data_IF_441779480171
#
_entry.id   IF_441779480171
#
_cell.length_a   1.000
_cell.length_b   1.000
_cell.length_c   1.000
_cell.angle_alpha   90.00
_cell.angle_beta   90.00
_cell.angle_gamma   90.00
#
_symmetry.space_group_name_H-M   'P 1'
#
loop_
_entity.id
_entity.type
_entity.pdbx_description
1 polymer ?
#
# COMPACT_ATOMS: atom_id res chain seq x y z
N UNK A 1 -5.91 -5.26 14.83
CA UNK A 1 -6.58 -6.73 14.48
C UNK A 1 -7.35 -7.00 14.29
N UNK A 2 -8.29 -8.00 13.52
CA UNK A 2 -9.51 -8.36 13.59
C UNK A 2 -9.57 -9.51 15.11
N UNK A 3 -11.17 -9.08 15.75
CA UNK A 3 -11.62 -10.08 16.65
C UNK A 3 -11.07 -11.57 17.14
N UNK A 4 -10.66 -11.88 15.78
CA UNK A 4 -10.53 -13.65 15.45
C UNK A 4 -8.94 -13.54 15.08
N UNK A 5 -8.20 -12.47 14.75
CA UNK A 5 -6.83 -12.59 15.10
C UNK A 5 -6.37 -13.02 13.20
N UNK A 6 -7.62 -13.35 12.56
CA UNK A 6 -7.13 -13.37 11.21
C UNK A 6 -6.50 -12.49 10.07
N UNK A 7 -6.47 -11.20 10.70
CA UNK A 7 -6.65 -10.50 9.79
C UNK A 7 -6.06 -8.88 10.05
N UNK A 8 -5.19 -8.21 9.78
CA UNK A 8 -4.44 -7.20 10.14
C UNK A 8 -4.30 -6.28 8.92
N UNK A 9 -4.10 -5.10 9.44
CA UNK A 9 -4.07 -3.43 8.45
C UNK A 9 -2.37 -3.27 8.48
N UNK A 10 -1.83 -3.25 7.83
CA UNK A 10 -0.15 -2.63 7.30
C UNK A 10 -0.15 -1.31 7.45
N UNK A 11 0.23 -0.18 7.83
CA UNK A 11 0.03 1.25 7.73
C UNK A 11 1.34 1.25 7.34
N UNK A 12 1.68 2.35 6.51
CA UNK A 12 2.92 2.60 5.83
C UNK A 12 2.83 3.91 5.67
N UNK A 13 3.56 5.05 5.77
CA UNK A 13 3.68 6.53 5.41
C UNK A 13 5.15 6.62 4.81
N UNK A 14 5.13 7.56 3.72
CA UNK A 14 5.96 7.94 2.92
C UNK A 14 6.36 9.36 2.57
N UNK A 15 7.53 10.11 2.78
CA UNK A 15 7.42 11.12 2.25
C UNK A 15 6.95 11.77 1.11
N UNK A 16 6.81 11.12 -0.23
CA UNK A 16 5.88 11.02 -0.96
C UNK A 16 5.91 10.03 -1.74
N UNK A 17 5.68 10.01 -3.12
CA UNK A 17 5.58 8.70 -4.72
C UNK A 17 6.66 8.20 -4.52
N UNK A 18 7.75 8.92 -4.64
CA UNK A 18 8.78 8.14 -5.23
C UNK A 18 9.42 6.96 -4.13
N UNK A 19 9.36 7.88 -2.77
CA UNK A 19 9.42 7.05 -1.51
C UNK A 19 8.47 5.20 -1.47
N UNK A 20 7.64 5.87 -1.83
CA UNK A 20 6.28 4.56 -1.61
C UNK A 20 6.16 3.32 -2.78
N UNK A 21 6.92 4.15 -4.20
CA UNK A 21 7.57 3.52 -5.54
C UNK A 21 8.75 2.42 -5.06
N UNK A 22 9.57 2.97 -4.64
CA UNK A 22 10.96 2.36 -4.20
C UNK A 22 10.05 1.28 -3.38
N UNK A 23 9.59 1.66 -2.21
CA UNK A 23 8.94 0.13 -1.53
C UNK A 23 8.94 -0.66 -2.16
N UNK A 24 7.72 -0.77 -3.43
CA UNK A 24 6.80 -1.61 -3.69
C UNK A 24 7.89 -2.32 -4.65
N UNK A 25 8.77 -1.63 -5.59
CA UNK A 25 9.36 -1.90 -6.31
C UNK A 25 10.46 -3.10 -5.40
N UNK A 26 10.77 -2.46 -4.15
CA UNK A 26 11.94 -3.33 -3.63
C UNK A 26 11.24 -4.79 -3.13
N UNK A 27 9.76 -4.69 -2.54
CA UNK A 27 8.93 -5.86 -2.40
C UNK A 27 8.81 -6.66 -3.47
N UNK A 28 8.97 -6.44 -5.11
CA UNK A 28 8.32 -7.06 -6.07
C UNK A 28 9.89 -7.81 -6.56
N UNK A 29 10.89 -7.24 -6.66
CA UNK A 29 12.27 -7.67 -6.30
C UNK A 29 12.81 -8.72 -5.66
N UNK A 30 12.36 -8.71 -4.10
CA UNK A 30 12.06 -9.25 -2.97
C UNK A 30 11.23 -11.06 -3.02
N UNK A 31 12.28 -11.97 -2.57
CA UNK A 31 11.79 -13.48 -2.53
C UNK A 31 10.60 -13.52 -1.17
N UNK A 32 10.79 -12.34 -0.65
CA UNK A 32 9.10 -12.17 0.01
C UNK A 32 8.10 -12.18 -0.30
N UNK A 33 7.99 -11.89 -1.66
CA UNK A 33 6.82 -11.80 -2.30
C UNK A 33 5.77 -13.04 -2.60
N UNK A 34 6.42 -14.22 -2.44
CA UNK A 34 6.30 -15.43 -2.88
C UNK A 34 5.85 -15.44 -1.80
N UNK A 35 6.47 -15.83 -0.11
CA UNK A 35 5.88 -16.09 0.47
C UNK A 35 4.66 -15.22 1.04
N UNK A 36 4.66 -14.02 1.35
CA UNK A 36 3.77 -13.11 1.32
C UNK A 36 2.57 -13.69 0.78
N UNK A 37 2.44 -14.14 -0.54
CA UNK A 37 1.21 -14.34 -1.36
C UNK A 37 1.03 -15.67 -0.87
N UNK A 38 1.23 -16.76 -0.16
CA UNK A 38 1.37 -17.80 0.49
C UNK A 38 0.49 -17.84 1.50
N UNK A 39 1.02 -16.67 2.42
CA UNK A 39 0.35 -16.51 3.78
C UNK A 39 -0.73 -15.77 3.94
N UNK A 40 -0.93 -14.36 3.00
CA UNK A 40 -1.89 -13.54 3.14
C UNK A 40 -2.40 -13.71 2.00
N UNK A 41 -3.65 -12.88 2.33
CA UNK A 41 -4.69 -12.35 1.21
C UNK A 41 -4.84 -11.08 1.22
N UNK A 42 -4.70 -10.06 0.00
CA UNK A 42 -5.04 -8.35 0.22
C UNK A 42 -6.13 -8.52 0.46
N UNK A 43 -6.70 -8.51 1.87
CA UNK A 43 -8.34 -7.58 1.73
C UNK A 43 -8.60 -6.40 0.46
N UNK A 44 -7.76 -5.61 1.02
CA UNK A 44 -7.78 -4.22 0.98
C UNK A 44 -7.11 -3.59 0.34
N UNK A 45 -6.37 -2.58 -0.38
CA UNK A 45 -5.71 -1.81 -0.35
C UNK A 45 -5.93 -0.38 -0.87
N UNK A 46 -5.80 0.42 -0.18
CA UNK A 46 -5.74 1.68 -0.34
C UNK A 46 -5.10 2.80 -0.05
N UNK A 47 -4.32 3.58 -0.98
CA UNK A 47 -3.05 4.82 -1.29
C UNK A 47 -3.74 6.19 -1.07
N UNK A 48 -3.68 6.98 0.32
CA UNK A 48 -4.18 8.39 0.31
C UNK A 48 -2.99 9.21 0.19
N UNK A 49 -3.45 10.04 -0.50
CA UNK A 49 -2.47 11.30 -0.76
C UNK A 49 -2.37 11.30 -2.61
N UNK A 50 -1.79 12.32 -2.54
CA UNK A 50 -1.48 13.03 -4.31
C UNK A 50 -0.04 11.16 -4.82
N UNK A 51 -0.39 10.69 -5.52
CA UNK A 51 0.72 9.66 -6.24
C UNK A 51 0.63 10.19 -7.76
N UNK A 52 1.92 9.93 -8.42
CA UNK A 52 2.71 9.82 -9.69
C UNK A 52 1.83 8.96 -10.15
N UNK A 53 1.88 8.99 -12.11
CA UNK A 53 1.30 7.90 -12.90
C UNK A 53 2.11 6.53 -12.78
N UNK A 54 3.59 6.45 -12.51
CA UNK A 54 4.31 5.16 -12.59
C UNK A 54 4.12 4.38 -11.34
N UNK A 55 3.82 5.38 -10.30
CA UNK A 55 3.16 4.08 -9.02
C UNK A 55 1.79 3.78 -9.15
N UNK A 56 0.83 4.81 -9.64
CA UNK A 56 -0.39 4.27 -9.76
C UNK A 56 -0.53 3.12 -10.52
N UNK A 57 0.05 3.14 -11.69
CA UNK A 57 0.30 2.09 -12.55
C UNK A 57 0.63 0.42 -12.09
N UNK A 58 1.99 0.90 -11.61
CA UNK A 58 1.89 -0.48 -10.50
C UNK A 58 0.94 -0.75 -9.21
N UNK A 59 0.89 0.18 -8.39
CA UNK A 59 -0.22 -0.40 -7.34
C UNK A 59 -2.09 -0.52 -8.03
N UNK A 60 -2.21 -0.02 -8.97
CA UNK A 60 -3.40 -0.42 -9.98
C UNK A 60 -3.09 -2.05 -9.70
N UNK A 61 -2.22 -2.38 -10.35
CA UNK A 61 -2.11 -4.13 -10.90
C UNK A 61 -2.77 -4.65 -9.45
N UNK A 62 -2.56 -4.43 -8.10
CA UNK A 62 -3.02 -5.10 -6.92
C UNK A 62 -4.33 -4.83 -6.51
N UNK A 63 -5.09 -4.20 -7.29
CA UNK A 63 -6.32 -3.62 -7.47
C UNK A 63 -6.75 -2.14 -6.09
N UNK A 64 -5.33 -1.43 -6.23
CA UNK A 64 -5.27 -0.68 -5.04
C UNK A 64 -6.57 0.77 -5.29
N UNK A 65 -7.09 1.28 -4.57
CA UNK A 65 -8.25 2.38 -4.14
C UNK A 65 -7.27 3.35 -3.46
N UNK A 66 -7.33 4.81 -4.79
CA UNK A 66 -6.46 5.88 -5.10
C UNK A 66 -7.34 7.26 -4.35
N UNK A 67 -6.94 7.51 -3.17
CA UNK A 67 -7.88 8.86 -2.92
C UNK A 67 -6.88 9.73 -3.07
N UNK A 68 -6.83 10.64 -3.40
CA UNK A 68 -5.90 11.69 -3.90
C UNK A 68 -5.98 13.22 -2.71
N UNK A 69 -7.26 13.01 -2.24
CA UNK A 69 -7.57 13.87 -1.21
C UNK A 69 -7.69 13.16 -0.10
N UNK A 70 -6.92 13.09 1.03
CA UNK A 70 -6.90 12.94 2.54
C UNK A 70 -7.99 14.00 2.95
N UNK A 71 -9.13 13.42 3.18
CA UNK A 71 -10.26 13.82 4.08
C UNK A 71 -9.24 13.92 5.69
N UNK A 72 -9.02 15.12 6.09
CA UNK A 72 -8.72 15.39 7.26
C UNK A 72 -7.38 17.00 7.20
N UNK A 73 -6.94 17.40 8.77
CA UNK A 73 -6.39 18.09 8.54
C UNK A 73 -4.87 17.63 8.95
N UNK A 74 -3.72 18.19 8.21
CA UNK A 74 -2.17 17.21 8.82
C UNK A 74 -1.50 17.56 10.25
N UNK A 75 -2.14 18.98 10.75
CA UNK A 75 -1.82 19.00 11.88
C UNK A 75 -3.02 20.43 12.64
N UNK A 76 -3.35 20.66 13.54
CA UNK A 76 -4.19 21.85 14.63
C UNK A 76 -2.86 22.73 14.63
#
# INVERSE_FOLDING_TARGET
MSADETSATLFEMFEDSDGAKLRVENLLASSLVSRFQELFEIKSFTVLGPVKEDLNDIVSQFGAEIRKYAAGFYRL
#
